data_IF_973942439119
#
_entry.id   IF_973942439119
#
_cell.length_a   1.000
_cell.length_b   1.000
_cell.length_c   1.000
_cell.angle_alpha   90.00
_cell.angle_beta   90.00
_cell.angle_gamma   90.00
#
_symmetry.space_group_name_H-M   'P 1'
#
loop_
_entity.id
_entity.type
_entity.pdbx_description
1 polymer ?
#
# COMPACT_ATOMS: atom_id res chain seq x y z
N UNK A 1 -32.56 7.40 2.28
CA UNK A 1 -31.26 6.87 3.53
C UNK A 1 -30.25 7.49 2.94
N UNK A 2 -29.40 8.81 3.63
CA UNK A 2 -28.41 9.11 3.15
C UNK A 2 -27.21 8.04 3.66
N UNK A 3 -26.26 7.72 2.64
CA UNK A 3 -24.98 6.96 3.66
C UNK A 3 -24.19 7.72 4.37
N UNK A 4 -24.44 7.18 5.66
CA UNK A 4 -23.17 7.71 6.66
C UNK A 4 -22.26 7.24 6.84
N UNK A 5 -21.56 6.88 5.35
CA UNK A 5 -20.32 6.53 5.69
C UNK A 5 -19.78 7.97 5.38
N UNK A 6 -18.23 7.85 6.11
CA UNK A 6 -17.46 9.18 6.21
C UNK A 6 -16.95 9.00 4.77
N UNK A 7 -16.78 10.47 4.57
CA UNK A 7 -15.97 10.86 3.56
C UNK A 7 -14.47 10.76 3.61
N UNK A 8 -14.20 10.09 2.88
CA UNK A 8 -12.40 10.16 2.38
C UNK A 8 -11.66 11.47 2.06
N UNK A 9 -11.10 11.92 3.28
CA UNK A 9 -10.51 13.09 2.56
C UNK A 9 -9.47 13.21 1.29
N UNK A 10 -9.12 14.13 0.36
CA UNK A 10 -8.41 13.81 -0.90
C UNK A 10 -6.86 13.95 -0.29
N UNK A 11 -6.14 13.23 -0.87
CA UNK A 11 -4.98 11.90 -0.49
C UNK A 11 -5.25 10.89 0.19
N UNK A 12 -5.75 10.65 0.85
CA UNK A 12 -6.31 9.82 1.20
C UNK A 12 -7.01 8.33 0.91
N UNK A 13 -6.49 6.81 1.41
CA UNK A 13 -6.65 6.01 0.95
C UNK A 13 -7.32 5.06 1.57
N UNK A 14 -8.97 4.49 1.59
CA UNK A 14 -9.41 3.76 2.72
C UNK A 14 -8.38 2.18 2.91
N UNK A 15 -7.99 1.67 3.86
CA UNK A 15 -7.36 0.42 3.61
C UNK A 15 -7.72 -0.20 4.64
N UNK A 16 -8.08 -1.59 4.78
CA UNK A 16 -7.60 -2.36 6.35
C UNK A 16 -6.64 -1.77 7.28
N UNK A 17 -6.90 -1.31 8.76
CA UNK A 17 -6.03 -1.55 9.83
C UNK A 17 -4.93 -2.33 10.14
N UNK A 18 -5.33 -3.72 9.64
CA UNK A 18 -3.97 -4.85 9.72
C UNK A 18 -3.76 -4.96 8.24
N UNK A 19 -2.76 -4.99 7.62
CA UNK A 19 -2.51 -5.36 5.99
C UNK A 19 -3.07 -6.96 5.88
N UNK A 20 -3.77 -7.08 4.72
CA UNK A 20 -3.52 -8.62 4.27
C UNK A 20 -2.89 -9.50 3.51
N UNK A 21 -3.06 -10.55 3.48
CA UNK A 21 -2.07 -11.65 2.90
C UNK A 21 -1.67 -10.97 1.44
N UNK A 22 -2.58 -10.27 0.98
CA UNK A 22 -2.10 -10.30 -0.96
C UNK A 22 -1.57 -9.16 -0.37
N UNK A 23 -1.49 -7.72 0.44
CA UNK A 23 -0.87 -6.81 0.67
C UNK A 23 0.78 -6.96 1.48
N UNK A 24 0.57 -8.10 2.14
CA UNK A 24 2.04 -8.66 2.42
C UNK A 24 3.17 -9.07 1.41
N UNK A 25 2.15 -9.70 0.40
CA UNK A 25 2.81 -10.93 -0.52
C UNK A 25 2.98 -9.65 -1.75
N UNK A 26 2.31 -8.58 -1.87
CA UNK A 26 2.83 -7.29 -2.75
C UNK A 26 4.01 -6.60 -2.07
N UNK A 27 4.18 -6.31 -1.27
CA UNK A 27 5.41 -5.68 -0.13
C UNK A 27 6.61 -7.15 -0.21
N UNK A 28 6.48 -7.99 -0.32
CA UNK A 28 7.63 -8.50 -0.19
C UNK A 28 7.72 -9.14 -1.55
N UNK A 29 6.87 -9.08 -2.90
CA UNK A 29 7.47 -9.13 -4.15
C UNK A 29 7.88 -7.62 -4.81
N UNK A 30 7.95 -6.40 -4.61
CA UNK A 30 8.32 -5.33 -4.73
C UNK A 30 9.71 -5.22 -4.52
N UNK A 31 10.39 -4.74 -5.78
CA UNK A 31 11.28 -4.83 -6.33
C UNK A 31 11.76 -3.14 -5.35
N UNK A 32 12.58 -3.13 -4.73
CA UNK A 32 12.14 -2.12 -3.15
C UNK A 32 14.29 -2.15 -2.75
N UNK A 33 14.74 -2.65 -3.43
CA UNK A 33 15.77 -2.75 -2.45
C UNK A 33 16.97 -2.30 -3.82
N UNK A 34 17.53 -0.94 -4.00
CA UNK A 34 18.53 -0.36 -4.76
C UNK A 34 20.32 -0.86 -4.31
N UNK A 35 20.71 -1.29 -5.37
CA UNK A 35 21.90 -1.78 -4.70
C UNK A 35 22.90 -0.45 -5.30
N UNK A 36 23.71 0.17 -4.62
CA UNK A 36 24.36 1.16 -4.90
C UNK A 36 26.35 0.48 -5.73
N UNK A 37 26.29 1.63 -6.62
CA UNK A 37 27.95 0.82 -6.79
C UNK A 37 29.19 1.05 -5.77
N UNK A 38 28.35 1.50 -4.43
CA UNK A 38 29.46 1.28 -2.99
C UNK A 38 29.61 0.68 -2.05
N UNK A 39 28.40 -0.95 -2.51
CA UNK A 39 28.31 -2.37 -1.72
C UNK A 39 27.26 -1.64 -1.23
N UNK A 40 26.81 -0.64 -0.84
CA UNK A 40 25.70 0.10 -0.31
C UNK A 40 24.94 -0.66 -0.29
N UNK A 41 23.15 -0.89 0.62
CA UNK A 41 21.72 -0.79 -0.14
C UNK A 41 21.09 -0.01 0.64
N UNK A 42 19.61 0.30 -0.47
CA UNK A 42 19.15 0.87 0.53
C UNK A 42 17.63 0.74 -0.49
N UNK A 43 16.53 0.18 1.25
CA UNK A 43 15.20 -0.04 1.24
C UNK A 43 14.30 1.21 0.56
N UNK A 44 13.29 1.09 -0.69
CA UNK A 44 12.66 2.02 -0.70
C UNK A 44 10.92 1.77 -0.66
N UNK A 45 11.02 1.90 1.14
CA UNK A 45 9.96 1.52 1.56
C UNK A 45 8.80 2.36 1.06
N UNK A 46 8.99 3.50 0.35
CA UNK A 46 7.76 4.40 -0.37
C UNK A 46 7.27 3.27 -1.31
N UNK A 47 7.87 2.48 -2.31
CA UNK A 47 7.51 1.46 -3.57
C UNK A 47 6.74 0.65 -2.56
N UNK A 48 7.15 -0.41 -1.52
CA UNK A 48 6.77 -0.94 -0.74
C UNK A 48 5.44 -0.39 -0.30
N UNK A 49 4.90 0.48 0.71
CA UNK A 49 3.87 1.52 0.87
C UNK A 49 2.80 1.25 -1.04
N UNK A 50 3.27 1.82 -1.64
CA UNK A 50 2.60 1.82 -2.52
C UNK A 50 2.36 0.25 -3.48
N UNK A 51 3.00 -0.30 -3.16
CA UNK A 51 2.12 -1.82 -3.75
C UNK A 51 1.32 -2.25 -2.53
N UNK A 52 1.76 -1.61 -1.46
CA UNK A 52 0.81 -2.81 0.07
C UNK A 52 -0.43 -1.69 -0.50
N UNK A 53 -0.85 -0.83 -1.00
CA UNK A 53 -1.96 -0.06 -1.14
C UNK A 53 -2.19 -0.10 -2.26
N UNK A 54 -1.84 -0.87 -3.65
CA UNK A 54 -2.80 -0.90 -5.24
C UNK A 54 -3.01 -2.56 -4.32
N UNK A 55 -2.50 -3.51 -4.04
CA UNK A 55 -2.88 -4.80 -2.98
C UNK A 55 -3.94 -4.46 -1.96
N UNK A 56 -4.39 -3.30 -1.49
CA UNK A 56 -5.57 -3.14 -0.42
C UNK A 56 -6.77 -3.55 -1.05
N UNK A 57 -7.88 -4.66 -0.68
CA UNK A 57 -9.25 -4.21 -1.03
C UNK A 57 -9.72 -3.06 -1.30
N UNK A 58 -10.62 -2.69 -2.33
CA UNK A 58 -11.33 -1.65 -2.31
C UNK A 58 -12.56 -1.77 -1.73
N UNK A 59 -13.61 -1.04 -1.24
CA UNK A 59 -14.67 -1.02 -0.89
C UNK A 59 -15.66 -1.11 -1.88
N UNK A 60 -16.24 -2.50 -2.36
CA UNK A 60 -16.77 -2.50 -3.60
C UNK A 60 -18.19 -1.36 -3.74
N UNK A 61 -18.00 -0.58 -4.97
CA UNK A 61 -18.96 0.44 -5.22
C UNK A 61 -20.23 -0.33 -5.51
N UNK A 62 -21.36 -0.35 -4.51
CA UNK A 62 -22.52 -0.72 -4.64
C UNK A 62 -23.24 0.77 -5.70
#
# INVERSE_FOLDING_TARGET
RAGNSPVIPDGYALVPVEPTDEMIVAAMNCEDVLFNSDESFCVQFGNIYEAMLAAAPQPEQR
#
